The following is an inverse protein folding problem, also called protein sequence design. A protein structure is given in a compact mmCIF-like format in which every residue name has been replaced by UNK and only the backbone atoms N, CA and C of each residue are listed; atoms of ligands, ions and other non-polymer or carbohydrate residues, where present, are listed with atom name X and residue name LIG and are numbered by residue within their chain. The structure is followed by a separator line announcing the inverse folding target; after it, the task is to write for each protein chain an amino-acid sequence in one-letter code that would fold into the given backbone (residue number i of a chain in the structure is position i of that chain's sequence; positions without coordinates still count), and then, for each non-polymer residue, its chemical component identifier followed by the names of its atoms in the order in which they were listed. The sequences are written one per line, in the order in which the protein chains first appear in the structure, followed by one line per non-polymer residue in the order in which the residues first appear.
data_IF_318817522069
#
_entry.id   IF_318817522069
#
_cell.length_a   1.000
_cell.length_b   1.000
_cell.length_c   1.000
_cell.angle_alpha   90.00
_cell.angle_beta   90.00
_cell.angle_gamma   90.00
#
_symmetry.space_group_name_H-M   'P 1'
#
loop_
_entity.id
_entity.type
_entity.pdbx_description
1 polymer ?
#
# COMPACT_ATOMS: atom_id res chain seq x y z
N UNK A 1 -17.85 -23.47 5.81
CA UNK A 1 -17.83 -24.36 4.62
C UNK A 1 -17.16 -23.01 4.29
N UNK A 2 -15.34 -23.46 3.66
CA UNK A 2 -14.80 -22.65 2.92
C UNK A 2 -14.77 -22.08 1.66
N UNK A 3 -14.83 -20.95 1.06
CA UNK A 3 -15.15 -20.76 -0.40
C UNK A 3 -13.94 -20.08 -0.77
N UNK A 4 -13.10 -20.38 -1.68
CA UNK A 4 -11.91 -19.86 -2.08
C UNK A 4 -11.93 -18.81 -3.30
N UNK A 5 -11.19 -17.92 -3.52
CA UNK A 5 -10.95 -17.37 -4.16
C UNK A 5 -10.32 -17.52 -5.43
N UNK A 6 -10.76 -16.93 -6.74
CA UNK A 6 -9.80 -17.18 -7.99
C UNK A 6 -9.34 -16.16 -8.52
N UNK A 7 -8.14 -15.97 -9.03
CA UNK A 7 -7.91 -14.94 -9.55
C UNK A 7 -7.20 -15.38 -11.46
N UNK A 8 -7.48 -14.71 -12.41
CA UNK A 8 -7.65 -15.07 -13.54
C UNK A 8 -5.94 -14.52 -14.20
N UNK A 9 -5.60 -13.17 -13.70
CA UNK A 9 -4.94 -12.03 -14.53
C UNK A 9 -3.66 -12.69 -15.35
N UNK A 10 -3.61 -12.81 -16.22
CA UNK A 10 -2.07 -13.37 -17.19
C UNK A 10 -1.04 -12.43 -17.56
N UNK A 11 0.09 -12.53 -16.93
CA UNK A 11 1.15 -11.62 -17.46
C UNK A 11 0.80 -10.68 -18.70
N UNK A 12 0.31 -11.62 -19.62
CA UNK A 12 0.50 -10.88 -21.08
C UNK A 12 -0.51 -9.69 -21.02
N UNK A 13 -1.06 -9.77 -20.15
CA UNK A 13 -2.49 -9.08 -20.14
C UNK A 13 -2.09 -7.67 -19.44
N UNK A 14 -1.22 -7.89 -18.57
CA UNK A 14 -0.54 -7.12 -17.67
C UNK A 14 0.62 -6.14 -18.27
N UNK A 15 1.54 -6.80 -18.76
CA UNK A 15 2.55 -6.29 -19.63
C UNK A 15 2.45 -5.19 -20.72
N UNK A 16 1.38 -4.85 -21.33
CA UNK A 16 1.44 -3.57 -22.03
C UNK A 16 1.46 -2.09 -21.14
N UNK A 17 0.36 -2.35 -20.03
CA UNK A 17 0.73 -1.40 -18.85
C UNK A 17 1.82 -1.39 -18.09
N UNK A 18 2.79 -2.19 -18.24
CA UNK A 18 3.57 -2.17 -17.48
C UNK A 18 5.25 -2.25 -18.23
N UNK A 19 4.97 -2.08 -19.43
CA UNK A 19 5.84 -1.53 -20.61
C UNK A 19 5.57 0.12 -20.82
N UNK A 20 4.30 0.63 -20.97
CA UNK A 20 3.93 2.18 -20.79
C UNK A 20 4.65 2.59 -19.46
N UNK A 21 4.18 2.17 -18.32
CA UNK A 21 5.26 2.61 -17.29
C UNK A 21 6.44 2.60 -17.32
N UNK A 22 7.56 1.21 -17.62
CA UNK A 22 8.47 1.30 -17.43
C UNK A 22 8.94 2.86 -18.54
N UNK A 23 8.72 2.85 -19.80
CA UNK A 23 8.66 3.94 -20.79
C UNK A 23 8.71 5.40 -19.44
N UNK A 24 7.49 5.40 -19.93
CA UNK A 24 6.67 7.02 -20.11
C UNK A 24 6.82 7.53 -18.13
N UNK A 25 7.30 6.29 -17.30
CA UNK A 25 8.20 6.89 -15.91
C UNK A 25 9.26 6.93 -15.72
N UNK A 26 10.30 6.09 -16.40
CA UNK A 26 11.82 5.80 -16.19
C UNK A 26 12.66 7.40 -16.71
N UNK A 27 12.08 7.19 -17.99
CA UNK A 27 12.87 8.32 -18.92
C UNK A 27 12.30 9.92 -18.17
N UNK A 28 11.22 10.61 -18.03
CA UNK A 28 11.24 11.79 -17.30
C UNK A 28 11.57 11.75 -16.36
N UNK A 29 11.71 10.81 -15.04
CA UNK A 29 12.19 10.40 -13.95
C UNK A 29 13.82 10.78 -13.69
N UNK A 30 14.18 10.05 -14.94
CA UNK A 30 15.59 10.40 -14.43
C UNK A 30 16.25 11.81 -15.09
N UNK A 31 15.50 12.45 -16.21
CA UNK A 31 15.87 14.16 -16.12
C UNK A 31 15.29 14.67 -14.59
N UNK A 32 13.74 14.03 -13.85
CA UNK A 32 13.82 14.75 -12.95
C UNK A 32 14.75 14.86 -11.73
N UNK A 33 15.41 13.67 -11.74
CA UNK A 33 16.63 13.36 -10.81
C UNK A 33 18.00 13.88 -11.22
N UNK A 34 18.73 14.46 -12.47
CA UNK A 34 19.07 15.38 -12.66
C UNK A 34 19.29 17.12 -12.07
N UNK A 35 18.07 17.33 -12.18
CA UNK A 35 17.64 18.54 -11.99
C UNK A 35 17.53 18.77 -10.79
N UNK A 36 16.79 17.47 -9.73
CA UNK A 36 16.93 17.59 -8.70
C UNK A 36 18.74 17.33 -7.80
N UNK A 37 18.95 16.80 -8.04
CA UNK A 37 20.51 16.59 -7.78
C UNK A 37 21.15 18.17 -8.02
N UNK A 38 20.98 18.63 -9.16
CA UNK A 38 21.54 19.76 -9.21
C UNK A 38 21.32 20.86 -8.22
N UNK A 39 20.14 20.76 -8.17
CA UNK A 39 19.25 21.86 -7.22
C UNK A 39 19.89 21.60 -5.56
N UNK A 40 20.04 20.43 -5.32
CA UNK A 40 20.57 19.74 -4.04
C UNK A 40 22.23 19.82 -4.29
N UNK A 41 23.02 20.21 -4.76
CA UNK A 41 24.40 20.41 -5.34
C UNK A 41 24.94 22.16 -4.42
N UNK A 42 26.12 22.27 -4.29
CA UNK A 42 26.33 23.25 -3.10
C UNK A 42 26.63 24.29 -3.97
N UNK A 43 26.57 24.88 -5.07
CA UNK A 43 26.38 25.70 -6.40
C UNK A 43 25.05 26.00 -6.77
N UNK A 44 23.87 25.75 -6.15
CA UNK A 44 22.61 25.95 -5.92
C UNK A 44 22.23 27.41 -7.23
N UNK A 45 21.57 27.09 -8.33
CA UNK A 45 21.06 27.85 -9.19
C UNK A 45 20.63 29.02 -8.39
N UNK A 46 20.80 30.20 -8.94
CA UNK A 46 20.17 31.47 -8.32
C UNK A 46 18.92 31.62 -8.59
N UNK A 47 18.67 31.44 -9.81
CA UNK A 47 17.18 31.56 -10.13
C UNK A 47 16.11 30.09 -9.57
N UNK A 48 16.30 29.19 -8.75
CA UNK A 48 15.85 27.85 -8.76
C UNK A 48 15.60 26.82 -9.72
N UNK A 49 14.23 26.32 -9.34
CA UNK A 49 14.34 24.76 -10.15
C UNK A 49 13.89 25.04 -11.75
N UNK A 50 14.47 24.91 -12.82
CA UNK A 50 13.83 25.58 -14.22
C UNK A 50 12.48 24.67 -14.11
N UNK A 51 11.78 25.48 -15.30
CA UNK A 51 10.56 25.38 -15.74
C UNK A 51 9.82 23.81 -16.46
N UNK A 52 11.07 22.96 -16.37
CA UNK A 52 11.49 21.79 -17.22
C UNK A 52 11.33 20.85 -16.04
N UNK A 53 11.84 20.88 -14.81
CA UNK A 53 11.91 20.44 -13.62
C UNK A 53 10.12 20.18 -13.13
N UNK A 54 9.35 21.43 -13.45
CA UNK A 54 7.80 21.49 -12.94
C UNK A 54 7.49 20.48 -13.77
N UNK A 55 7.49 20.83 -15.29
CA UNK A 55 6.62 19.97 -16.19
C UNK A 55 7.13 18.08 -15.96
N UNK A 56 8.32 17.77 -15.91
CA UNK A 56 8.66 16.07 -15.53
C UNK A 56 7.96 16.21 -14.41
N UNK A 57 8.01 16.59 -13.07
CA UNK A 57 7.84 16.42 -11.93
C UNK A 57 5.79 15.76 -12.69
N UNK A 58 5.48 16.93 -13.05
CA UNK A 58 3.73 16.70 -13.18
C UNK A 58 3.91 15.59 -14.15
N UNK A 59 4.52 15.74 -15.16
CA UNK A 59 4.37 14.13 -15.92
C UNK A 59 4.70 12.51 -15.14
N UNK A 60 5.63 12.86 -14.15
CA UNK A 60 5.77 11.48 -13.84
C UNK A 60 4.43 11.59 -12.68
N UNK A 61 4.25 12.38 -12.10
CA UNK A 61 2.87 12.20 -10.97
C UNK A 61 1.86 11.99 -12.13
N UNK A 62 1.57 12.78 -13.13
CA UNK A 62 0.68 11.54 -14.10
C UNK A 62 0.71 10.10 -14.36
N UNK A 63 1.59 10.04 -15.04
CA UNK A 63 1.91 8.62 -15.07
C UNK A 63 2.18 7.79 -14.01
N UNK A 64 2.23 8.07 -12.73
CA UNK A 64 2.56 7.36 -11.73
C UNK A 64 0.88 6.76 -11.14
N UNK A 65 -0.05 8.13 -11.34
CA UNK A 65 -1.79 7.57 -10.99
C UNK A 65 -2.39 7.05 -12.06
N UNK A 66 -1.96 7.32 -13.09
CA UNK A 66 -2.62 6.48 -14.56
C UNK A 66 -1.94 5.02 -14.15
N UNK A 67 -0.91 4.92 -14.00
CA UNK A 67 -0.53 3.38 -13.81
C UNK A 67 -1.16 2.78 -12.47
N UNK A 68 -0.94 3.60 -11.54
CA UNK A 68 -2.52 2.76 -10.31
C UNK A 68 -3.94 2.56 -10.77
N UNK A 69 -4.37 3.55 -11.65
CA UNK A 69 -5.85 3.37 -12.25
C UNK A 69 -5.42 1.74 -12.77
N UNK A 70 -4.65 1.93 -13.53
CA UNK A 70 -4.84 0.94 -14.64
C UNK A 70 -4.70 -1.15 -13.65
N UNK A 71 -3.27 -1.00 -12.85
CA UNK A 71 -3.26 -1.83 -11.71
C UNK A 71 -4.67 -2.23 -11.08
N UNK A 72 -4.66 -1.06 -10.41
CA UNK A 72 -6.10 -1.72 -9.63
C UNK A 72 -7.12 -2.08 -10.68
N UNK A 73 -7.70 -1.50 -11.97
CA UNK A 73 -8.39 -2.08 -12.57
C UNK A 73 -8.20 -3.78 -13.22
N UNK A 74 -6.68 -3.62 -13.16
CA UNK A 74 -6.95 -5.23 -14.06
C UNK A 74 -7.01 -6.63 -13.23
N UNK A 75 -6.18 -5.56 -11.83
CA UNK A 75 -6.52 -6.87 -10.68
C UNK A 75 -7.91 -6.76 -10.08
N UNK A 76 -8.76 -5.59 -9.79
CA UNK A 76 -9.89 -6.13 -9.31
C UNK A 76 -11.03 -6.93 -10.72
N UNK A 77 -11.26 -6.81 -11.99
CA UNK A 77 -11.37 -7.60 -12.60
C UNK A 77 -11.17 -9.15 -12.84
N UNK A 78 -9.60 -9.22 -12.21
CA UNK A 78 -9.38 -10.68 -12.30
C UNK A 78 -9.90 -11.04 -11.29
N UNK A 79 -10.42 -10.77 -10.16
CA UNK A 79 -10.76 -11.54 -9.00
C UNK A 79 -12.07 -12.09 -9.68
N UNK A 80 -12.20 -12.95 -8.81
CA UNK A 80 -13.24 -13.94 -9.09
C UNK A 80 -13.61 -14.97 -7.63
N UNK A 81 -15.09 -14.99 -7.32
CA UNK A 81 -15.62 -15.29 -5.99
C UNK A 81 -16.59 -16.15 -6.53
N UNK A 82 -16.37 -17.44 -6.27
CA UNK A 82 -17.87 -18.75 -6.11
C UNK A 82 -18.11 -18.40 -7.77
N UNK A 83 -16.98 -18.25 -8.38
CA UNK A 83 -17.46 -18.76 -9.92
C UNK A 83 -17.89 -17.47 -10.68
N UNK A 84 -17.88 -16.36 -9.95
CA UNK A 84 -18.93 -14.90 -10.17
C UNK A 84 -17.86 -13.97 -10.42
N UNK A 85 -17.50 -12.80 -11.67
CA UNK A 85 -16.30 -12.52 -11.54
C UNK A 85 -16.57 -11.22 -10.49
N UNK A 86 -15.37 -10.56 -10.18
CA UNK A 86 -15.62 -8.46 -9.49
C UNK A 86 -16.14 -7.70 -10.34
N UNK A 87 -16.95 -7.07 -10.84
CA UNK A 87 -17.02 -6.15 -11.45
C UNK A 87 -16.71 -4.86 -10.97
N UNK A 88 -16.09 -3.49 -12.13
CA UNK A 88 -15.39 -2.54 -11.77
C UNK A 88 -16.23 -1.34 -12.59
N UNK A 89 -16.74 -0.45 -12.02
CA UNK A 89 -17.27 0.66 -12.62
C UNK A 89 -16.80 1.99 -12.23
N UNK A 90 -15.48 1.76 -13.17
CA UNK A 90 -14.21 2.86 -12.86
C UNK A 90 -14.22 3.79 -14.36
N UNK A 91 -13.98 4.89 -14.06
CA UNK A 91 -13.70 6.32 -15.50
C UNK A 91 -12.96 6.39 -15.24
N UNK A 92 -12.04 6.88 -16.06
CA UNK A 92 -10.45 7.40 -16.33
C UNK A 92 -10.77 8.78 -15.51
N UNK A 93 -11.79 9.48 -16.24
CA UNK A 93 -12.12 11.07 -16.08
C UNK A 93 -12.01 11.20 -14.74
N UNK A 94 -13.29 10.59 -14.06
CA UNK A 94 -13.43 10.92 -12.63
C UNK A 94 -12.17 10.40 -11.67
N UNK A 95 -11.41 9.55 -12.33
CA UNK A 95 -10.42 9.59 -11.29
C UNK A 95 -8.95 11.04 -11.15
N UNK A 96 -9.20 11.23 -13.14
CA UNK A 96 -7.45 12.12 -12.55
C UNK A 96 -8.45 13.71 -12.37
N UNK A 97 -9.83 13.91 -12.06
CA UNK A 97 -10.73 14.59 -11.35
C UNK A 97 -10.30 14.70 -10.21
N UNK A 98 -10.22 13.50 -9.40
CA UNK A 98 -10.09 13.33 -7.90
C UNK A 98 -8.60 13.50 -7.93
N UNK A 99 -7.52 13.41 -8.36
CA UNK A 99 -6.32 13.36 -8.52
C UNK A 99 -5.70 15.36 -8.57
N UNK A 100 -6.31 15.46 -10.01
CA UNK A 100 -5.92 17.12 -10.06
C UNK A 100 -6.39 18.04 -8.64
N UNK A 101 -7.38 18.04 -8.81
CA UNK A 101 -8.25 18.70 -7.55
C UNK A 101 -7.58 18.23 -6.38
N UNK A 102 -7.40 16.93 -5.98
CA UNK A 102 -6.47 16.64 -4.82
C UNK A 102 -5.15 17.39 -5.15
N UNK A 103 -4.24 17.27 -5.71
CA UNK A 103 -2.98 17.55 -5.79
C UNK A 103 -2.89 18.84 -5.54
N UNK A 104 -3.93 19.84 -6.43
CA UNK A 104 -3.85 21.72 -6.15
C UNK A 104 -4.43 22.10 -4.87
N UNK A 105 -5.48 21.10 -3.90
CA UNK A 105 -5.77 21.53 -2.87
C UNK A 105 -4.62 21.27 -1.66
N UNK A 106 -3.69 19.73 -1.87
CA UNK A 106 -2.60 19.27 -1.27
C UNK A 106 -1.33 20.44 -1.50
N UNK A 107 -0.92 21.32 -2.65
CA UNK A 107 -0.21 22.28 -3.00
C UNK A 107 -0.28 23.31 -1.93
N UNK A 108 -1.89 23.92 -2.12
CA UNK A 108 -2.30 25.00 -1.28
C UNK A 108 -2.19 24.82 -0.05
N UNK A 109 -2.41 23.65 0.52
CA UNK A 109 -1.88 23.19 1.67
C UNK A 109 -0.77 23.57 2.83
N UNK A 110 -0.33 22.74 1.85
CA UNK A 110 1.51 22.48 2.11
C UNK A 110 1.18 20.75 2.64
N UNK A 111 0.78 20.34 1.87
CA UNK A 111 -0.06 18.96 2.05
C UNK A 111 -0.35 18.45 3.38
N UNK A 112 -1.48 19.41 3.88
CA UNK A 112 -2.73 19.05 5.34
C UNK A 112 -3.82 18.06 4.49
N UNK A 113 -4.20 18.58 3.07
CA UNK A 113 -4.60 17.78 2.35
C UNK A 113 -4.57 16.00 1.81
N UNK A 114 -2.83 16.14 1.60
CA UNK A 114 -2.84 14.48 1.22
C UNK A 114 -3.78 13.26 1.92
N UNK A 115 -4.08 13.34 3.35
CA UNK A 115 -5.51 11.96 3.63
C UNK A 115 -6.39 12.42 3.15
N UNK A 116 -6.61 13.33 2.52
CA UNK A 116 -7.98 13.78 2.17
C UNK A 116 -8.38 12.80 0.46
N UNK A 117 -7.00 13.39 -0.32
CA UNK A 117 -6.97 12.60 -1.52
C UNK A 117 -6.69 11.26 -1.32
N UNK A 118 -6.34 10.59 -0.82
CA UNK A 118 -5.81 9.13 -0.51
C UNK A 118 -7.32 8.45 -0.27
N UNK A 119 -8.08 9.38 0.80
CA UNK A 119 -9.50 8.75 1.21
C UNK A 119 -10.49 8.80 -0.04
N UNK A 120 -10.04 9.64 -0.70
CA UNK A 120 -11.06 9.83 -1.77
C UNK A 120 -10.29 8.89 -3.03
N UNK A 121 -9.04 8.93 -3.30
CA UNK A 121 -8.85 7.55 -4.47
C UNK A 121 -9.39 6.05 -3.78
N UNK A 122 -9.12 6.09 -2.53
CA UNK A 122 -9.37 4.54 -1.56
C UNK A 122 -10.99 4.67 -1.87
N UNK A 123 -11.76 5.57 -1.83
CA UNK A 123 -13.19 5.12 -2.02
C UNK A 123 -13.57 5.16 -3.56
N UNK A 124 -12.92 5.76 -4.65
CA UNK A 124 -13.31 5.60 -6.02
C UNK A 124 -12.81 4.40 -6.30
N UNK A 125 -12.27 3.41 -6.10
CA UNK A 125 -12.14 2.09 -6.15
C UNK A 125 -12.89 1.03 -5.40
N UNK A 126 -12.82 1.23 -3.78
CA UNK A 126 -13.86 0.54 -3.43
C UNK A 126 -15.18 0.54 -3.96
N UNK A 127 -15.41 1.62 -3.83
CA UNK A 127 -17.23 1.82 -4.35
C UNK A 127 -17.28 1.64 -5.86
N UNK A 128 -16.53 1.99 -6.74
CA UNK A 128 -16.42 1.55 -7.86
C UNK A 128 -16.69 -0.16 -8.31
N UNK A 129 -16.69 -0.80 -7.00
CA UNK A 129 -16.37 -2.33 -7.13
C UNK A 129 -17.58 -2.88 -6.86
N UNK A 130 -17.92 -3.90 -7.53
CA UNK A 130 -18.98 -4.64 -6.91
C UNK A 130 -18.85 -5.97 -7.35
N UNK A 131 -19.66 -7.20 -6.86
CA UNK A 131 -19.67 -8.27 -6.28
C UNK A 131 -21.47 -9.10 -6.26
N UNK A 132 -22.05 -9.80 -7.24
CA UNK A 132 -22.80 -9.98 -7.15
C UNK A 132 -23.50 -8.98 -7.44
N UNK A 133 -24.17 -8.44 -8.59
CA UNK A 133 -24.97 -7.03 -8.27
C UNK A 133 -24.88 -5.70 -6.65
N UNK A 134 -23.88 -6.51 -5.79
CA UNK A 134 -24.12 -5.63 -4.83
C UNK A 134 -22.44 -4.56 -5.01
N UNK A 135 -22.63 -3.29 -4.60
CA UNK A 135 -21.98 -2.07 -4.60
C UNK A 135 -20.90 -2.60 -3.15
N UNK A 136 -19.65 -2.47 -2.79
CA UNK A 136 -19.07 -2.23 -1.96
C UNK A 136 -18.99 -0.29 -1.07
N UNK A 137 -19.00 -0.25 0.07
CA UNK A 137 -19.27 1.14 0.37
C UNK A 137 -17.84 1.41 1.60
N UNK A 138 -16.81 2.16 0.97
CA UNK A 138 -15.67 2.56 1.92
C UNK A 138 -16.03 3.40 2.93
N UNK A 139 -16.07 2.93 4.18
CA UNK A 139 -16.31 3.70 5.27
C UNK A 139 -15.24 4.86 5.84
N UNK A 140 -13.68 4.93 5.23
CA UNK A 140 -13.05 5.13 6.01
C UNK A 140 -12.92 6.79 6.20
N UNK A 141 -12.66 7.27 7.09
CA UNK A 141 -13.06 8.94 7.04
C UNK A 141 -11.62 9.89 6.70
N UNK A 142 -11.48 10.59 5.98
CA UNK A 142 -10.49 11.52 6.07
C UNK A 142 -9.90 12.44 7.36
N UNK A 143 -10.76 12.95 7.88
CA UNK A 143 -9.78 13.57 8.85
C UNK A 143 -9.48 12.27 10.24
N UNK A 144 -9.73 10.94 10.26
CA UNK A 144 -9.35 10.07 10.80
C UNK A 144 -7.78 9.88 10.54
N UNK A 145 -7.45 9.55 9.06
CA UNK A 145 -6.28 9.22 8.45
C UNK A 145 -5.43 10.39 8.76
N UNK A 146 -5.96 11.68 8.63
CA UNK A 146 -4.87 12.82 8.96
C UNK A 146 -4.63 12.52 10.66
N UNK A 147 -5.01 12.18 11.28
CA UNK A 147 -4.94 12.45 12.68
C UNK A 147 -3.99 10.97 12.95
N UNK A 148 -3.98 9.95 11.86
CA UNK A 148 -3.33 8.85 12.01
C UNK A 148 -1.90 9.24 11.80
N UNK A 149 -1.87 9.74 10.57
CA UNK A 149 -0.46 10.23 9.84
C UNK A 149 0.45 11.26 10.54
N UNK A 150 -0.54 12.92 11.65
CA UNK A 150 -0.02 13.19 12.23
C UNK A 150 0.66 12.93 13.73
N UNK A 151 -0.26 12.11 14.43
CA UNK A 151 0.43 11.48 15.36
C UNK A 151 1.37 10.00 15.19
N UNK A 152 1.61 9.47 13.84
CA UNK A 152 2.41 8.35 13.71
C UNK A 152 3.46 8.89 13.18
N UNK A 153 4.03 10.10 12.45
CA UNK A 153 4.81 10.49 11.58
C UNK A 153 4.92 11.87 11.98
N UNK A 154 4.17 12.74 11.80
CA UNK A 154 4.74 13.88 12.21
C UNK A 154 4.84 14.65 13.93
N UNK A 155 4.39 13.86 14.93
CA UNK A 155 4.84 14.24 15.96
C UNK A 155 5.88 13.10 16.38
N UNK A 156 6.39 12.18 16.60
CA UNK A 156 7.45 11.18 16.43
C UNK A 156 8.57 11.64 15.59
N UNK A 157 8.55 12.28 14.63
CA UNK A 157 9.57 13.16 13.62
C UNK A 157 9.79 14.49 14.23
N UNK A 158 9.07 15.01 14.76
CA UNK A 158 9.37 16.62 15.59
C UNK A 158 9.59 16.51 17.31
N UNK A 159 8.92 15.53 18.23
CA UNK A 159 9.84 15.21 19.09
C UNK A 159 11.11 13.81 18.74
N UNK A 160 11.62 13.31 17.78
CA UNK A 160 13.11 13.10 17.67
C UNK A 160 14.09 13.92 17.40
N UNK A 161 13.43 15.50 16.27
CA UNK A 161 14.21 16.48 15.81
C UNK A 161 14.29 17.30 17.60
N UNK A 162 13.49 17.62 18.10
CA UNK A 162 13.61 18.48 19.58
C UNK A 162 14.62 17.30 20.64
N UNK A 163 14.23 16.20 20.72
CA UNK A 163 15.23 15.57 21.71
C UNK A 163 16.75 15.34 21.07
N UNK A 164 16.72 15.20 19.81
CA UNK A 164 18.17 15.38 19.43
C UNK A 164 19.02 16.79 19.26
N UNK A 165 18.11 17.79 19.10
CA UNK A 165 18.56 19.17 19.47
C UNK A 165 18.73 19.56 21.22
N UNK A 166 18.04 18.85 22.09
CA UNK A 166 18.31 19.19 23.23
C UNK A 166 19.15 18.90 24.11
N UNK A 167 19.62 17.09 23.68
CA UNK A 167 20.67 16.95 24.11
C UNK A 167 22.31 16.95 23.29
N UNK A 168 22.05 17.65 22.90
CA UNK A 168 23.37 17.72 21.95
C UNK A 168 23.81 19.24 21.41
N UNK A 169 23.07 20.26 22.57
CA UNK A 169 23.18 21.45 21.82
C UNK A 169 24.53 22.01 21.16
N UNK A 170 25.70 21.34 21.18
CA UNK A 170 27.04 21.82 20.60
C UNK A 170 27.92 20.39 20.12
N UNK A 171 27.67 19.53 19.68
CA UNK A 171 28.62 18.81 19.14
C UNK A 171 27.47 17.30 17.96
N UNK A 172 26.65 17.89 18.14
CA UNK A 172 26.54 16.46 16.63
C UNK A 172 27.21 17.52 15.58
N UNK A 173 27.84 16.18 14.95
CA UNK A 173 28.06 16.65 13.26
C UNK A 173 26.37 15.34 12.82
N UNK A 174 25.99 16.28 11.79
CA UNK A 174 24.56 15.55 12.38
C UNK A 174 24.72 14.73 10.37
N UNK A 175 26.04 15.32 9.64
CA UNK A 175 26.71 14.10 8.79
C UNK A 175 27.23 13.18 9.30
N UNK A 176 27.29 12.89 10.87
CA UNK A 176 28.04 11.84 11.02
C UNK A 176 27.27 10.40 10.80
N UNK A 177 28.17 9.56 10.78
CA UNK A 177 27.38 8.40 9.96
C UNK A 177 26.74 7.96 11.18
N UNK A 178 27.07 7.83 12.41
CA UNK A 178 25.82 7.47 13.92
C UNK A 178 25.16 8.32 13.93
N UNK A 179 25.19 9.28 13.81
CA UNK A 179 23.79 10.00 13.87
C UNK A 179 22.72 9.69 12.90
N UNK A 180 23.57 9.65 11.66
CA UNK A 180 22.54 9.19 10.15
C UNK A 180 21.81 7.85 10.42
N UNK A 181 22.49 6.97 11.35
CA UNK A 181 22.23 5.49 11.63
C UNK A 181 21.34 5.54 12.16
N UNK A 182 21.51 6.30 13.32
CA UNK A 182 20.31 6.36 14.51
C UNK A 182 19.26 7.13 13.79
N UNK A 183 19.11 7.95 13.63
CA UNK A 183 18.38 8.44 12.45
C UNK A 183 17.72 7.26 11.67
N UNK A 184 17.87 6.76 10.99
CA UNK A 184 16.98 5.92 10.37
C UNK A 184 16.04 4.93 11.17
N UNK A 185 17.33 4.11 12.11
CA UNK A 185 16.59 3.22 12.82
C UNK A 185 15.19 3.65 13.42
N UNK A 186 15.49 4.69 14.10
CA UNK A 186 13.95 5.60 14.79
C UNK A 186 13.02 5.82 13.68
N UNK A 187 13.22 6.44 12.24
CA UNK A 187 12.09 6.69 11.56
C UNK A 187 11.81 5.18 10.80
N UNK A 188 12.67 4.61 10.51
CA UNK A 188 11.83 3.09 10.25
C UNK A 188 11.13 2.60 11.67
N UNK A 189 11.33 2.37 12.41
CA UNK A 189 10.60 2.03 13.48
C UNK A 189 9.35 2.65 13.86
N UNK A 190 9.53 4.12 13.66
CA UNK A 190 8.27 4.63 13.65
C UNK A 190 7.16 4.57 12.59
N UNK A 191 7.35 4.19 11.44
CA UNK A 191 6.51 3.50 10.58
C UNK A 191 5.85 2.50 10.33
N UNK A 192 6.16 1.29 11.31
CA UNK A 192 5.22 0.11 11.96
C UNK A 192 4.22 1.00 11.91
N UNK A 193 3.86 1.56 13.23
CA UNK A 193 2.65 1.87 13.86
C UNK A 193 1.67 2.61 12.52
N UNK A 194 2.45 3.50 11.72
CA UNK A 194 1.79 4.13 10.80
C UNK A 194 0.89 2.81 9.78
N UNK A 195 1.97 2.11 9.11
CA UNK A 195 2.08 1.58 8.88
C UNK A 195 0.30 0.39 8.66
N UNK A 196 0.18 0.19 9.81
CA UNK A 196 -0.63 -0.69 10.78
C UNK A 196 -1.42 -0.26 10.78
N UNK A 197 -2.04 1.57 11.25
CA UNK A 197 -3.25 2.29 11.08
C UNK A 197 -3.82 2.62 9.90
N UNK A 198 -2.54 2.92 8.94
CA UNK A 198 -3.17 3.04 7.54
C UNK A 198 -3.93 1.96 6.90
N UNK A 199 -3.44 0.91 6.94
CA UNK A 199 -3.80 -1.05 6.69
C UNK A 199 -5.28 -1.51 7.25
N UNK A 200 -5.33 -0.88 8.26
CA UNK A 200 -6.47 -0.82 9.34
C UNK A 200 -7.35 0.02 9.08
N UNK A 201 -7.33 1.09 8.65
CA UNK A 201 -7.69 1.64 7.84
C UNK A 201 -8.57 1.71 6.90
N UNK A 202 -7.52 1.72 5.55
CA UNK A 202 -8.32 0.89 4.22
C UNK A 202 -9.23 -0.32 4.42
N UNK A 203 -8.62 -1.06 5.40
CA UNK A 203 -9.41 -2.35 5.74
C UNK A 203 -10.93 -1.77 6.61
N UNK A 204 -11.85 -0.78 6.08
CA UNK A 204 -13.30 -0.19 6.68
C UNK A 204 -14.53 -0.12 5.62
N UNK A 205 -14.58 -0.87 5.11
CA UNK A 205 -15.83 -1.16 3.77
C UNK A 205 -16.92 -2.27 4.18
N UNK A 206 -17.70 -1.80 3.92
CA UNK A 206 -19.33 -2.59 3.89
C UNK A 206 -19.67 -3.05 2.33
N UNK A 207 -20.12 -4.89 2.97
CA UNK A 207 -20.91 -5.22 1.68
C UNK A 207 -22.06 -5.55 2.04
N UNK A 208 -23.27 -5.00 1.34
CA UNK A 208 -24.44 -5.28 1.93
C UNK A 208 -24.37 -5.08 3.33
N UNK A 209 -25.07 -6.08 4.25
CA UNK A 209 -24.81 -5.85 5.76
C UNK A 209 -23.73 -6.08 6.26
N UNK A 210 -22.87 -6.24 6.06
CA UNK A 210 -21.90 -6.91 6.28
C UNK A 210 -20.60 -5.14 6.31
N UNK A 211 -20.23 -4.94 7.87
CA UNK A 211 -19.11 -4.40 8.03
C UNK A 211 -17.29 -5.44 8.27
N UNK A 212 -16.72 -4.95 7.16
CA UNK A 212 -15.41 -5.94 6.87
C UNK A 212 -14.64 -4.86 7.44
N UNK A 213 -13.46 -5.30 9.09
CA UNK A 213 -12.34 -5.14 9.35
C UNK A 213 -11.80 -5.71 9.87
N UNK A 214 -10.34 -5.48 10.32
CA UNK A 214 -9.89 -5.89 11.22
C UNK A 214 -9.86 -6.02 13.14
N UNK A 215 -10.31 -7.20 13.07
CA UNK A 215 -10.52 -7.61 14.70
C UNK A 215 -8.76 -7.85 14.97
N UNK A 216 -7.96 -6.48 15.58
CA UNK A 216 -6.65 -6.83 16.07
C UNK A 216 -6.77 -5.86 16.95
N UNK A 217 -6.17 -5.84 17.95
CA UNK A 217 -5.49 -4.80 18.81
C UNK A 217 -3.85 -4.17 18.50
N UNK A 218 -4.06 -3.05 18.85
CA UNK A 218 -2.64 -2.37 18.64
C UNK A 218 -1.08 -2.85 18.91
N UNK A 219 -1.33 -3.26 19.81
CA UNK A 219 0.38 -3.83 20.42
C UNK A 219 0.72 -4.85 19.24
N UNK A 220 -0.29 -6.10 19.39
CA UNK A 220 -0.07 -7.55 18.76
C UNK A 220 0.39 -7.06 17.50
N UNK A 221 -0.96 -6.45 16.72
CA UNK A 221 -0.15 -6.32 15.15
C UNK A 221 0.85 -5.66 14.82
N UNK A 222 1.08 -4.56 15.97
CA UNK A 222 2.04 -3.55 15.27
C UNK A 222 4.03 -4.34 15.95
N UNK A 223 3.42 -5.21 16.69
CA UNK A 223 4.70 -5.77 17.28
C UNK A 223 5.16 -6.86 16.11
N UNK A 224 4.16 -7.37 15.53
CA UNK A 224 4.16 -8.41 14.41
C UNK A 224 4.08 -7.72 13.42
N UNK A 225 4.45 -6.68 12.88
CA UNK A 225 5.17 -6.08 11.66
C UNK A 225 6.53 -5.63 12.29
N UNK A 226 6.40 -5.45 13.17
CA UNK A 226 8.10 -4.93 13.49
C UNK A 226 8.92 -6.30 13.66
N UNK A 227 8.67 -7.53 14.48
CA UNK A 227 9.48 -8.59 13.99
C UNK A 227 9.52 -8.91 12.85
N UNK A 228 8.90 -9.37 11.77
CA UNK A 228 8.87 -9.16 10.81
C UNK A 228 9.69 -8.53 9.81
N UNK A 229 9.79 -7.03 9.60
CA UNK A 229 10.78 -5.99 9.44
C UNK A 229 11.85 -6.57 9.68
N UNK A 230 12.22 -6.62 11.27
CA UNK A 230 13.56 -6.93 12.07
C UNK A 230 14.03 -7.66 11.03
N UNK A 231 13.32 -8.57 10.66
CA UNK A 231 13.75 -9.97 10.27
C UNK A 231 14.35 -9.67 8.68
N UNK A 232 13.57 -9.05 8.38
CA UNK A 232 13.32 -8.57 6.59
C UNK A 232 15.30 -7.82 6.78
N UNK A 233 15.46 -6.78 7.44
CA UNK A 233 16.17 -6.20 7.58
C UNK A 233 17.68 -6.64 7.79
N UNK A 234 17.73 -7.64 9.27
CA UNK A 234 19.03 -8.15 9.52
C UNK A 234 19.48 -8.89 8.41
N UNK A 235 18.41 -9.97 7.11
CA UNK A 235 18.76 -10.85 6.21
C UNK A 235 18.93 -10.08 4.95
N UNK A 236 19.38 -8.73 5.18
CA UNK A 236 19.48 -7.85 3.82
C UNK A 236 18.15 -8.07 3.06
N UNK A 237 16.96 -7.89 3.16
CA UNK A 237 15.87 -8.18 2.30
C UNK A 237 15.67 -9.27 1.97
N UNK A 238 16.29 -10.73 2.52
CA UNK A 238 16.11 -11.90 1.86
C UNK A 238 14.85 -12.65 2.10
N UNK A 239 14.44 -12.41 3.60
CA UNK A 239 13.36 -12.48 4.18
C UNK A 239 11.98 -11.91 3.44
N UNK A 240 12.03 -10.70 3.24
CA UNK A 240 10.99 -9.73 2.64
C UNK A 240 9.94 -10.70 1.83
N UNK A 241 9.89 -11.80 1.01
CA UNK A 241 8.69 -12.67 0.78
C UNK A 241 8.48 -13.56 1.93
N UNK A 242 8.88 -13.82 2.93
CA UNK A 242 8.55 -14.76 4.11
C UNK A 242 7.72 -13.95 4.93
N UNK A 243 7.84 -12.64 5.18
CA UNK A 243 7.58 -11.69 5.74
C UNK A 243 6.13 -11.05 5.54
N UNK A 244 6.15 -10.96 4.01
CA UNK A 244 4.88 -10.81 3.18
C UNK A 244 3.92 -11.93 3.40
N UNK A 245 4.29 -13.19 3.23
CA UNK A 245 2.87 -13.88 3.68
C UNK A 245 2.81 -14.42 4.66
N UNK A 246 3.67 -14.31 6.47
CA UNK A 246 3.39 -14.37 7.67
C UNK A 246 2.18 -13.08 7.99
N UNK A 247 2.58 -11.72 7.43
CA UNK A 247 1.63 -10.69 7.59
C UNK A 247 0.26 -10.64 7.02
N UNK A 248 0.40 -11.37 5.66
CA UNK A 248 -0.64 -11.81 5.13
C UNK A 248 -1.81 -12.68 5.59
N UNK A 249 -1.01 -13.55 5.94
CA UNK A 249 -2.09 -14.66 7.07
C UNK A 249 -2.28 -14.03 7.96
N UNK A 250 -1.60 -13.17 8.76
CA UNK A 250 -1.67 -12.33 9.90
C UNK A 250 -2.97 -11.79 10.21
N UNK A 251 -3.24 -11.34 8.90
CA UNK A 251 -4.06 -9.80 8.69
C UNK A 251 -5.71 -10.55 8.00
N UNK A 252 -5.05 -11.84 7.09
CA UNK A 252 -6.39 -12.33 6.60
C UNK A 252 -7.38 -12.97 7.42
N UNK A 253 -6.48 -13.72 8.66
CA UNK A 253 -7.13 -14.59 10.06
C UNK A 253 -7.97 -13.83 10.77
N UNK A 254 -7.17 -12.35 10.51
CA UNK A 254 -7.90 -11.53 11.53
C UNK A 254 -8.90 -10.51 10.73
N UNK A 255 -9.03 -10.82 9.19
CA UNK A 255 -10.02 -9.88 8.73
C UNK A 255 -11.45 -10.97 9.24
N UNK A 256 -11.96 -9.75 9.30
CA UNK A 256 -13.92 -10.29 9.94
C UNK A 256 -14.67 -9.41 10.33
N UNK A 257 -16.64 -9.74 9.67
CA UNK A 257 -16.80 -9.01 9.75
C UNK A 257 -17.89 -8.52 10.86
N UNK A 258 -18.77 -8.00 11.03
CA UNK A 258 -20.14 -7.79 11.85
C UNK A 258 -20.71 -8.90 11.66
N UNK A 259 -21.39 -9.24 12.96
CA UNK A 259 -22.70 -9.98 13.11
C UNK A 259 -24.14 -9.71 12.48
N UNK A 260 -24.20 -10.54 11.66
CA UNK A 260 -25.66 -10.23 10.72
C UNK A 260 -26.27 -11.53 10.67
N UNK A 261 -27.72 -11.61 11.26
CA UNK A 261 -28.46 -12.55 11.17
C UNK A 261 -27.76 -13.98 11.94
N UNK A 262 -26.85 -14.09 12.65
CA UNK A 262 -25.83 -14.54 13.16
C UNK A 262 -25.27 -15.70 12.74
N UNK A 263 -24.64 -15.11 11.56
CA UNK A 263 -23.29 -15.23 10.59
C UNK A 263 -22.44 -13.84 10.59
N UNK A 264 -21.02 -14.52 10.43
CA UNK A 264 -20.00 -13.93 10.59
C UNK A 264 -19.10 -14.36 9.28
N UNK A 265 -19.23 -13.01 8.40
CA UNK A 265 -17.67 -13.74 7.33
C UNK A 265 -16.21 -13.38 7.59
N UNK A 266 -15.86 -14.31 7.82
CA UNK A 266 -14.11 -14.27 8.12
C UNK A 266 -13.19 -14.70 6.55
N UNK A 267 -11.99 -13.52 6.50
CA UNK A 267 -10.81 -14.34 5.84
C UNK A 267 -10.25 -14.96 6.34
N UNK A 268 -9.55 -15.80 5.67
CA UNK A 268 -8.48 -17.07 6.25
C UNK A 268 -7.77 -17.14 4.81
N UNK A 269 -6.37 -17.91 5.14
CA UNK A 269 -5.27 -18.48 4.19
C UNK A 269 -4.63 -19.75 4.56
N UNK A 270 -4.97 -20.66 3.61
CA UNK A 270 -4.07 -21.99 3.90
C UNK A 270 -3.19 -22.14 2.99
N UNK A 271 -2.43 -21.61 2.52
CA UNK A 271 -0.79 -21.76 1.83
C UNK A 271 -0.23 -22.17 2.83
N UNK A 272 0.87 -22.69 1.88
CA UNK A 272 2.14 -23.50 3.02
C UNK A 272 2.92 -22.62 2.98
N UNK A 273 3.92 -22.02 3.94
CA UNK A 273 4.63 -21.19 4.42
C UNK A 273 6.11 -21.02 3.24
N UNK A 274 6.41 -22.11 3.55
CA UNK A 274 8.18 -22.71 3.30
C UNK A 274 7.70 -22.86 1.38
N UNK A 275 6.65 -23.51 0.76
CA UNK A 275 6.41 -23.43 -0.30
C UNK A 275 5.90 -22.35 -1.16
N UNK A 276 5.03 -21.35 -0.52
CA UNK A 276 4.61 -20.11 -1.19
C UNK A 276 6.34 -19.29 -0.94
N UNK A 277 7.02 -19.34 0.16
CA UNK A 277 7.90 -18.65 0.36
C UNK A 277 8.96 -18.98 -0.98
N UNK A 278 9.44 -19.95 -1.40
CA UNK A 278 10.04 -20.18 -1.97
C UNK A 278 9.43 -20.14 -3.58
N UNK A 279 8.48 -20.04 -3.69
CA UNK A 279 7.88 -19.98 -4.97
C UNK A 279 7.83 -18.55 -5.30
N UNK A 280 7.91 -17.39 -4.27
CA UNK A 280 7.18 -15.99 -4.57
C UNK A 280 9.12 -15.09 -4.55
N UNK A 281 10.15 -16.53 -4.33
CA UNK A 281 11.78 -15.91 -4.29
C UNK A 281 11.89 -16.30 -5.55
N UNK A 282 11.66 -17.23 -6.30
CA UNK A 282 12.00 -17.66 -7.54
C UNK A 282 11.17 -16.77 -8.53
N UNK A 283 10.47 -15.87 -8.15
CA UNK A 283 9.78 -15.37 -9.29
C UNK A 283 9.95 -13.83 -8.90
N UNK A 284 10.96 -13.44 -8.10
CA UNK A 284 11.81 -12.27 -7.53
C UNK A 284 12.87 -12.15 -8.16
N UNK A 285 13.83 -13.35 -7.83
CA UNK A 285 14.83 -13.49 -8.69
C UNK A 285 14.71 -13.55 -10.53
N UNK A 286 13.71 -14.04 -11.01
CA UNK A 286 13.39 -14.02 -12.37
C UNK A 286 13.28 -12.45 -12.50
N UNK A 287 12.95 -11.73 -11.76
CA UNK A 287 12.46 -10.28 -12.12
C UNK A 287 13.98 -9.94 -11.97
N UNK A 288 14.50 -10.19 -11.08
CA UNK A 288 15.74 -8.91 -11.16
C UNK A 288 16.77 -9.89 -11.85
N UNK A 289 16.76 -10.86 -12.39
CA UNK A 289 17.91 -11.03 -13.50
C UNK A 289 17.40 -10.81 -14.78
N UNK A 290 15.89 -10.69 -15.51
CA UNK A 290 15.34 -10.38 -16.22
C UNK A 290 15.39 -8.46 -16.36
N UNK A 291 15.82 -7.82 -15.39
CA UNK A 291 16.42 -6.25 -15.17
C UNK A 291 14.64 -5.61 -15.39
N UNK A 292 13.64 -6.07 -14.77
CA UNK A 292 12.30 -6.42 -13.97
C UNK A 292 11.21 -6.24 -15.38
N UNK A 293 11.64 -6.45 -16.82
CA UNK A 293 10.75 -7.65 -17.53
C UNK A 293 9.97 -8.75 -17.33
N UNK A 294 10.11 -9.19 -16.69
CA UNK A 294 9.27 -10.63 -15.81
C UNK A 294 8.38 -10.07 -14.46
N UNK A 295 8.08 -8.82 -13.99
CA UNK A 295 7.73 -8.48 -13.11
C UNK A 295 5.86 -8.52 -13.52
N UNK A 296 5.61 -8.59 -14.37
CA UNK A 296 3.75 -8.75 -15.04
C UNK A 296 3.47 -10.18 -14.68
N UNK A 297 4.36 -11.26 -15.33
CA UNK A 297 4.33 -12.63 -15.09
C UNK A 297 4.66 -12.75 -13.60
N UNK A 298 5.54 -12.58 -13.28
CA UNK A 298 5.85 -12.76 -11.35
C UNK A 298 4.78 -12.23 -10.74
N UNK A 299 4.08 -10.66 -10.37
CA UNK A 299 2.98 -10.17 -10.08
C UNK A 299 1.70 -11.14 -10.13
N UNK A 300 1.70 -11.29 -11.64
CA UNK A 300 0.21 -12.39 -11.96
C UNK A 300 0.19 -13.15 -11.20
N UNK A 301 1.23 -14.51 -11.13
CA UNK A 301 1.55 -15.91 -10.34
C UNK A 301 1.87 -15.90 -8.85
N UNK A 302 2.19 -14.90 -8.83
CA UNK A 302 2.31 -14.84 -7.04
C UNK A 302 0.95 -14.04 -6.57
N UNK A 303 0.22 -13.42 -6.80
CA UNK A 303 -1.17 -12.92 -6.83
C UNK A 303 -2.03 -14.37 -7.00
N UNK A 304 -2.46 -14.92 -8.43
CA UNK A 304 -2.79 -16.41 -8.13
C UNK A 304 -2.43 -16.84 -7.44
N UNK A 305 -1.21 -17.06 -6.92
CA UNK A 305 -0.64 -18.53 -5.58
C UNK A 305 -1.30 -17.79 -4.04
N UNK A 306 -1.56 -16.72 -4.15
CA UNK A 306 -1.88 -16.23 -2.83
C UNK A 306 -3.64 -16.42 -2.39
N UNK A 307 -4.11 -15.89 -3.80
CA UNK A 307 -5.23 -15.89 -3.13
C UNK A 307 -6.37 -16.81 -3.86
N UNK A 308 -5.38 -17.92 -4.43
CA UNK A 308 -6.07 -19.06 -4.41
C UNK A 308 -6.31 -19.89 -3.32
N UNK A 309 -5.49 -19.37 -2.39
CA UNK A 309 -5.25 -20.24 -1.25
C UNK A 309 -6.11 -19.21 0.21
N UNK A 310 -6.11 -18.37 -0.41
CA UNK A 310 -7.15 -17.11 0.25
C UNK A 310 -9.15 -17.46 0.33
N UNK A 311 -9.13 -18.09 1.60
CA UNK A 311 -10.65 -18.60 1.60
C UNK A 311 -11.91 -17.44 2.62
N UNK A 312 -12.95 -16.84 2.32
CA UNK A 312 -13.58 -16.92 3.21
C UNK A 312 -14.70 -18.18 3.54
N UNK A 313 -15.13 -17.85 4.99
CA UNK A 313 -15.79 -18.64 5.36
C UNK A 313 -16.86 -17.70 6.29
N UNK A 314 -18.10 -18.25 6.36
CA UNK A 314 -19.36 -17.96 7.21
C UNK A 314 -19.14 -18.97 8.61
N UNK A 315 -18.93 -17.99 9.19
CA UNK A 315 -19.18 -18.74 10.98
C UNK A 315 -20.68 -18.82 10.95
N UNK A 316 -21.49 -19.80 11.92
CA UNK A 316 -22.50 -18.99 12.92
C UNK A 316 -22.52 -19.07 13.82
N UNK A 317 -22.43 -17.98 14.33
CA UNK A 317 -22.42 -16.94 16.12
C UNK A 317 -23.87 -17.25 16.61
N UNK A 318 -23.79 -18.71 17.12
CA UNK A 318 -24.55 -18.72 18.52
C UNK A 318 -24.48 -17.56 19.69
N UNK A 319 -25.15 -16.58 19.96
CA UNK A 319 -24.97 -15.96 21.35
C UNK A 319 -25.43 -16.62 21.99
N UNK A 320 -24.63 -16.78 23.31
CA UNK A 320 -24.64 -18.21 24.47
C UNK A 320 -25.65 -17.22 25.58
N UNK A 321 -26.44 -16.40 25.34
CA UNK A 321 -27.79 -16.02 25.55
C UNK A 321 -28.44 -15.90 24.34
N UNK A 322 -29.77 -17.69 24.87
CA UNK A 322 -31.19 -17.11 24.56
C UNK A 322 -31.60 -18.78 24.94
#
# INVERSE_FOLDING_TARGET
MKSYLNFTLKGSQFLPVWIAFFFFFMIPYYFLLGEFNELISSDVPAGGPSKLFFIYLAFVLAMAYTFVYYMVKLVVQSLEYKGEKVLCNYHLGKYIGIIITGLVLSIVSVGIYVPWLIKNIHRFFTNGTSYNSHKFSFKGKGGKLFLIMTLTIFIPFLLVGIVLFSIFESMIDFQSQNFLLIYQLIVMFSLVPNIYLILKWMVDFRYKDYLIRWDTEFFPATGKIAIELVFAVVTFGIYFPMAYIRLYRYFAEHTKSNVVNEKQISLGYNGDLLSDFLFMWGQILLTVITLGFYYPWAFSRIAQRVLTQTYLETNVIVSPDK
#
